data_IF_475661848651
#
_entry.id   IF_475661848651
#
_cell.length_a   1.000
_cell.length_b   1.000
_cell.length_c   1.000
_cell.angle_alpha   90.00
_cell.angle_beta   90.00
_cell.angle_gamma   90.00
#
_symmetry.space_group_name_H-M   'P 1'
#
loop_
_entity.id
_entity.type
_entity.pdbx_description
1 polymer ?
#
# COMPACT_ATOMS: atom_id res chain seq x y z
N UNK A 1 -14.17 -12.38 45.77
CA UNK A 1 -13.33 -12.39 44.31
C UNK A 1 -12.38 -11.09 44.47
N UNK A 2 -10.95 -11.79 44.43
CA UNK A 2 -9.93 -10.00 44.81
C UNK A 2 -9.84 -9.15 43.46
N UNK A 3 -9.73 -7.77 43.69
CA UNK A 3 -9.52 -7.25 42.36
C UNK A 3 -8.30 -7.33 41.84
N UNK A 4 -7.12 -8.45 42.39
CA UNK A 4 -5.98 -8.70 41.80
C UNK A 4 -6.39 -9.72 40.72
N UNK A 5 -7.11 -10.53 41.14
CA UNK A 5 -8.01 -11.48 40.02
C UNK A 5 -8.62 -10.86 38.61
N UNK A 6 -9.54 -9.64 38.75
CA UNK A 6 -9.98 -8.64 37.34
C UNK A 6 -8.73 -8.24 37.32
N UNK A 7 -7.93 -7.71 37.32
CA UNK A 7 -6.78 -6.62 37.22
C UNK A 7 -5.84 -8.16 36.19
N UNK A 8 -5.52 -9.42 36.51
CA UNK A 8 -5.07 -10.42 36.11
C UNK A 8 -5.89 -11.21 34.58
N UNK A 9 -7.12 -10.83 34.95
CA UNK A 9 -7.69 -11.23 33.81
C UNK A 9 -8.02 -10.27 32.42
N UNK A 10 -8.12 -8.43 32.90
CA UNK A 10 -7.88 -7.70 32.27
C UNK A 10 -6.77 -7.53 31.00
N UNK A 11 -5.64 -8.06 32.03
CA UNK A 11 -4.27 -8.10 31.53
C UNK A 11 -3.96 -9.19 30.44
N UNK A 12 -4.47 -9.95 30.58
CA UNK A 12 -4.49 -11.42 30.19
C UNK A 12 -5.39 -11.45 28.26
N UNK A 13 -6.20 -10.61 28.77
CA UNK A 13 -7.13 -10.37 27.23
C UNK A 13 -6.52 -9.13 26.50
N UNK A 14 -6.12 -8.52 27.25
CA UNK A 14 -5.10 -7.68 26.58
C UNK A 14 -3.64 -7.99 25.63
N UNK A 15 -2.96 -8.93 26.13
CA UNK A 15 -1.34 -9.44 25.77
C UNK A 15 -2.01 -10.80 24.65
N UNK A 16 -3.44 -11.02 24.75
CA UNK A 16 -3.88 -12.04 24.20
C UNK A 16 -4.57 -11.12 22.64
N UNK A 17 -4.65 -9.71 23.28
CA UNK A 17 -5.09 -9.56 21.58
C UNK A 17 -4.23 -8.45 20.87
N UNK A 18 -2.78 -8.47 21.67
CA UNK A 18 -1.61 -8.03 20.79
C UNK A 18 -0.63 -8.78 20.11
N UNK A 19 -1.22 -10.43 20.61
CA UNK A 19 -0.44 -11.40 19.57
C UNK A 19 -1.07 -11.48 18.44
N UNK A 20 -1.62 -11.11 17.65
CA UNK A 20 -2.14 -11.58 15.86
C UNK A 20 -2.60 -10.64 15.16
N UNK A 21 -1.48 -9.42 15.43
CA UNK A 21 -1.13 -8.50 14.43
C UNK A 21 0.18 -7.84 13.88
N UNK A 22 0.80 -8.60 13.35
CA UNK A 22 2.06 -8.64 12.45
C UNK A 22 2.33 -9.16 11.21
N UNK A 23 0.84 -8.66 10.80
CA UNK A 23 0.73 -8.48 9.31
C UNK A 23 0.18 -6.68 8.95
N UNK A 24 1.18 -5.79 8.40
CA UNK A 24 1.09 -5.04 8.02
C UNK A 24 0.21 -5.17 6.78
N UNK A 25 -1.32 -4.85 7.39
CA UNK A 25 -2.13 -5.09 5.59
C UNK A 25 -2.75 -3.83 5.47
N UNK A 26 -2.12 -3.58 4.21
CA UNK A 26 -1.85 -2.05 3.28
C UNK A 26 -3.48 -1.49 3.65
N UNK A 27 -4.41 -2.64 3.60
CA UNK A 27 -5.56 -1.84 3.51
C UNK A 27 -6.24 -3.08 4.28
N UNK A 28 -7.73 -2.51 4.72
CA UNK A 28 -8.69 -3.03 5.50
C UNK A 28 -8.96 -4.30 4.52
N UNK A 29 -9.83 -5.31 5.08
CA UNK A 29 -10.61 -6.66 4.44
C UNK A 29 -11.59 -6.22 3.98
N UNK A 30 -11.57 -6.88 2.65
CA UNK A 30 -12.79 -6.65 2.07
C UNK A 30 -14.88 -6.67 2.84
N UNK A 31 -14.22 -7.95 3.21
CA UNK A 31 -15.26 -8.43 4.04
C UNK A 31 -16.45 -8.46 4.00
N UNK A 32 -16.27 -9.02 1.51
CA UNK A 32 -17.81 -9.14 0.88
C UNK A 32 -17.82 -10.40 0.83
N UNK A 33 -16.61 -11.34 0.57
CA UNK A 33 -16.60 -12.49 0.65
C UNK A 33 -15.37 -13.29 1.33
N UNK A 34 -15.85 -14.56 1.32
CA UNK A 34 -14.85 -15.63 2.11
C UNK A 34 -14.49 -16.25 0.90
N UNK A 35 -13.46 -15.95 0.63
CA UNK A 35 -12.83 -16.73 -0.43
C UNK A 35 -11.36 -18.26 -0.21
N UNK A 36 -11.89 -18.49 -1.03
CA UNK A 36 -10.80 -19.78 -1.07
C UNK A 36 -10.18 -20.21 -2.72
N UNK A 37 -8.41 -20.14 -2.17
CA UNK A 37 -8.23 -19.94 -4.16
C UNK A 37 -7.52 -21.43 -3.63
N UNK A 38 -7.43 -22.33 -4.83
CA UNK A 38 -7.34 -23.68 -4.94
C UNK A 38 -6.34 -23.71 -6.35
N UNK A 39 -4.93 -23.82 -6.50
CA UNK A 39 -4.30 -23.67 -8.19
C UNK A 39 -3.08 -24.84 -7.96
N UNK A 40 -3.11 -25.21 -9.07
CA UNK A 40 -2.22 -26.24 -9.33
C UNK A 40 -1.37 -25.92 -10.87
N UNK A 41 -0.35 -25.65 -10.24
CA UNK A 41 1.05 -25.25 -11.75
C UNK A 41 1.20 -26.62 -11.98
N UNK A 42 1.47 -26.16 -13.46
CA UNK A 42 2.23 -27.22 -14.55
C UNK A 42 3.83 -27.05 -14.32
N UNK A 43 4.40 -28.16 -15.39
CA UNK A 43 5.53 -27.59 -15.75
C UNK A 43 5.71 -26.98 -16.61
N UNK A 44 5.05 -26.24 -17.60
CA UNK A 44 5.06 -25.27 -18.39
C UNK A 44 5.16 -23.95 -17.86
N UNK A 45 4.89 -24.18 -15.89
CA UNK A 45 4.15 -22.97 -15.26
C UNK A 45 2.98 -22.32 -15.85
N UNK A 46 2.16 -23.23 -16.02
CA UNK A 46 0.66 -22.58 -16.26
C UNK A 46 -0.03 -23.13 -14.73
N UNK A 47 -0.96 -22.13 -14.59
CA UNK A 47 -1.98 -22.20 -13.12
C UNK A 47 -3.29 -22.19 -13.66
N UNK A 48 -3.70 -23.77 -13.10
CA UNK A 48 -5.30 -23.87 -13.44
C UNK A 48 -5.70 -23.39 -12.07
N UNK A 49 -6.77 -22.48 -11.86
CA UNK A 49 -7.15 -21.66 -10.63
C UNK A 49 -8.67 -22.14 -10.61
N UNK A 50 -9.51 -22.43 -9.58
CA UNK A 50 -10.44 -22.89 -9.00
C UNK A 50 -10.53 -22.17 -7.40
N UNK A 51 -11.73 -21.49 -7.69
CA UNK A 51 -11.99 -20.15 -6.67
C UNK A 51 -13.10 -20.66 -6.40
N UNK A 52 -13.31 -20.65 -5.04
CA UNK A 52 -14.80 -20.78 -4.01
C UNK A 52 -14.75 -19.74 -3.29
N UNK A 53 -15.99 -18.87 -3.26
CA UNK A 53 -16.42 -17.72 -2.71
C UNK A 53 -17.91 -17.56 -2.01
N UNK A 54 -17.86 -16.80 -1.05
CA UNK A 54 -19.09 -17.50 -0.36
C UNK A 54 -19.32 -15.46 0.12
N UNK A 55 -20.71 -15.02 -0.37
CA UNK A 55 -21.14 -13.93 0.08
C UNK A 55 -21.76 -13.92 1.45
N UNK A 56 -20.38 -12.95 2.26
CA UNK A 56 -21.25 -12.67 3.32
C UNK A 56 -21.44 -11.49 4.28
N UNK A 57 -21.35 -10.74 3.45
CA UNK A 57 -21.60 -8.73 3.52
C UNK A 57 -23.10 -8.66 4.09
N UNK A 58 -23.65 -8.51 5.06
CA UNK A 58 -24.83 -8.79 5.53
C UNK A 58 -26.21 -8.08 4.72
N UNK A 59 -25.61 -6.91 4.27
CA UNK A 59 -26.36 -6.33 3.43
C UNK A 59 -26.58 -6.64 2.01
N UNK A 60 -25.65 -6.88 1.14
CA UNK A 60 -25.92 -7.39 0.01
C UNK A 60 -26.57 -8.92 -0.08
N UNK A 61 -26.16 -9.61 1.51
CA UNK A 61 -27.14 -10.89 1.76
C UNK A 61 -28.43 -10.47 1.80
N UNK A 62 -28.85 -9.56 2.78
CA UNK A 62 -30.20 -9.02 2.78
C UNK A 62 -30.97 -8.40 1.34
N UNK A 63 -30.05 -8.06 0.69
CA UNK A 63 -30.50 -7.32 -0.64
C UNK A 63 -30.91 -8.61 -1.89
N UNK A 64 -30.11 -9.53 -1.81
CA UNK A 64 -30.09 -10.53 -2.83
C UNK A 64 -31.02 -11.53 -2.81
N UNK A 65 -31.31 -11.65 -1.09
CA UNK A 65 -32.40 -12.51 -0.55
C UNK A 65 -33.76 -11.98 -0.72
N UNK A 66 -33.95 -10.33 -0.72
CA UNK A 66 -35.19 -10.22 -1.14
C UNK A 66 -35.44 -9.72 -2.67
N UNK A 67 -34.51 -9.54 -3.23
CA UNK A 67 -34.55 -10.17 -4.98
C UNK A 67 -35.34 -11.52 -5.33
N UNK A 68 -34.42 -12.62 -4.45
CA UNK A 68 -34.78 -13.80 -4.67
C UNK A 68 -36.13 -14.25 -4.65
N UNK A 69 -36.56 -13.53 -3.63
CA UNK A 69 -38.42 -13.78 -3.63
C UNK A 69 -39.02 -13.42 -4.12
N UNK A 70 -38.64 -12.21 -4.95
CA UNK A 70 -39.62 -11.21 -6.20
C UNK A 70 -39.12 -12.01 -7.70
N UNK A 71 -38.02 -11.93 -7.48
CA UNK A 71 -37.23 -12.71 -9.22
C UNK A 71 -36.01 -13.41 -9.05
N UNK A 72 -35.89 -14.95 -8.82
CA UNK A 72 -35.17 -16.14 -8.84
C UNK A 72 -33.68 -15.45 -9.57
N UNK A 73 -34.35 -15.02 -10.98
CA UNK A 73 -33.56 -15.30 -12.02
C UNK A 73 -32.40 -13.88 -11.82
N UNK A 74 -33.75 -12.68 -11.50
CA UNK A 74 -32.40 -11.76 -11.65
C UNK A 74 -31.54 -11.95 -10.70
N UNK A 75 -32.05 -12.27 -9.24
CA UNK A 75 -31.35 -12.20 -8.00
C UNK A 75 -29.31 -13.14 -8.34
N UNK A 76 -30.03 -14.70 -9.08
CA UNK A 76 -28.82 -14.89 -9.47
C UNK A 76 -27.91 -14.83 -10.88
N UNK A 77 -28.57 -13.31 -11.61
CA UNK A 77 -27.42 -12.99 -12.51
C UNK A 77 -26.79 -11.51 -11.84
N UNK A 78 -27.49 -10.99 -10.86
CA UNK A 78 -27.20 -9.97 -10.16
C UNK A 78 -25.87 -10.41 -9.35
N UNK A 79 -26.14 -11.66 -8.51
CA UNK A 79 -24.70 -12.22 -7.90
C UNK A 79 -23.82 -12.67 -8.54
N UNK A 80 -24.30 -13.63 -10.01
CA UNK A 80 -22.83 -13.78 -11.05
C UNK A 80 -22.38 -12.23 -11.53
N UNK A 81 -23.04 -11.61 -11.95
CA UNK A 81 -22.25 -10.00 -12.33
C UNK A 81 -21.33 -9.06 -10.96
N UNK A 82 -21.53 -9.52 -9.73
CA UNK A 82 -20.73 -9.39 -8.61
C UNK A 82 -19.66 -9.85 -8.59
N UNK A 83 -20.28 -11.11 -8.68
CA UNK A 83 -18.62 -12.56 -8.62
C UNK A 83 -17.85 -11.81 -10.03
N UNK A 84 -18.37 -11.61 -10.47
CA UNK A 84 -17.67 -11.45 -12.40
C UNK A 84 -16.45 -9.74 -11.88
N UNK A 85 -17.77 -9.06 -11.44
CA UNK A 85 -16.84 -7.97 -10.97
C UNK A 85 -15.76 -7.67 -10.19
N UNK A 86 -16.28 -8.29 -8.56
CA UNK A 86 -15.43 -8.18 -7.69
C UNK A 86 -14.53 -9.32 -7.24
N UNK A 87 -14.99 -10.45 -8.03
CA UNK A 87 -13.49 -11.21 -7.58
C UNK A 87 -13.01 -11.51 -8.76
N UNK A 88 -13.33 -11.38 -9.64
CA UNK A 88 -12.75 -11.75 -11.24
C UNK A 88 -11.80 -10.71 -12.00
N UNK A 89 -12.65 -9.55 -12.40
CA UNK A 89 -12.04 -8.38 -12.97
C UNK A 89 -11.02 -7.64 -11.66
N UNK A 90 -11.01 -7.83 -11.00
CA UNK A 90 -10.37 -7.12 -9.71
C UNK A 90 -8.69 -7.79 -9.82
N UNK A 91 -8.94 -8.77 -9.90
CA UNK A 91 -7.75 -10.25 -9.72
C UNK A 91 -7.14 -10.25 -11.12
N UNK A 92 -7.96 -9.87 -12.31
CA UNK A 92 -7.33 -9.46 -13.69
C UNK A 92 -6.13 -8.59 -13.61
N UNK A 93 -7.23 -7.50 -13.38
CA UNK A 93 -6.38 -6.37 -13.66
C UNK A 93 -5.49 -6.20 -12.25
N UNK A 94 -5.32 -6.52 -11.64
CA UNK A 94 -4.37 -6.85 -10.72
C UNK A 94 -3.08 -7.61 -11.45
N UNK A 95 -3.26 -9.13 -11.91
CA UNK A 95 -2.55 -9.60 -12.84
C UNK A 95 -2.15 -8.49 -14.11
N UNK A 96 -2.99 -7.75 -14.70
CA UNK A 96 -2.87 -6.68 -15.89
C UNK A 96 -1.40 -6.30 -15.23
N UNK A 97 -1.76 -5.14 -14.20
CA UNK A 97 -1.23 -4.07 -13.67
C UNK A 97 0.29 -4.58 -13.47
N UNK A 98 0.78 -5.89 -13.49
CA UNK A 98 2.29 -6.31 -12.99
C UNK A 98 3.09 -6.39 -14.27
N UNK A 99 2.16 -7.37 -15.19
CA UNK A 99 2.62 -7.74 -16.62
C UNK A 99 1.46 -8.13 -17.77
N UNK A 100 2.43 -7.55 -18.54
CA UNK A 100 1.26 -7.96 -20.10
C UNK A 100 1.54 -9.64 -20.64
N UNK A 101 2.76 -10.21 -20.08
CA UNK A 101 3.42 -11.59 -20.41
C UNK A 101 2.09 -12.46 -20.22
N UNK A 102 1.67 -12.49 -19.09
CA UNK A 102 0.35 -13.54 -18.34
C UNK A 102 -0.81 -13.35 -18.83
N UNK A 103 -1.44 -14.32 -19.24
CA UNK A 103 -2.59 -14.21 -20.07
C UNK A 103 -3.63 -15.13 -19.29
N UNK A 104 -4.92 -14.47 -19.17
CA UNK A 104 -6.16 -14.99 -17.84
C UNK A 104 -6.92 -15.40 -19.20
N UNK A 105 -7.23 -17.42 -19.22
CA UNK A 105 -7.93 -17.63 -20.06
C UNK A 105 -9.43 -18.53 -19.30
N UNK A 106 -10.28 -17.78 -19.73
CA UNK A 106 -11.94 -18.48 -19.16
C UNK A 106 -12.38 -19.28 -20.24
N UNK A 107 -12.98 -20.65 -19.53
CA UNK A 107 -13.58 -21.57 -20.10
C UNK A 107 -15.05 -21.05 -20.67
N UNK A 108 -15.47 -21.20 -21.72
CA UNK A 108 -16.90 -20.91 -22.25
C UNK A 108 -18.05 -21.35 -22.15
N UNK A 109 -17.68 -22.21 -20.99
CA UNK A 109 -18.53 -22.83 -19.75
C UNK A 109 -18.10 -23.25 -18.78
N UNK A 110 -19.18 -23.01 -17.36
CA UNK A 110 -18.47 -23.20 -16.35
C UNK A 110 -17.55 -22.46 -15.85
N UNK A 111 -17.42 -21.34 -16.30
CA UNK A 111 -16.59 -20.29 -15.50
C UNK A 111 -16.81 -19.95 -14.34
N UNK A 112 -17.96 -19.43 -14.04
CA UNK A 112 -18.44 -18.78 -13.00
C UNK A 112 -19.71 -20.12 -12.63
N UNK A 113 -20.03 -21.04 -11.74
CA UNK A 113 -20.95 -21.65 -10.98
C UNK A 113 -21.53 -21.35 -10.34
N UNK A 114 -23.07 -21.10 -9.99
CA UNK A 114 -23.82 -20.89 -8.54
C UNK A 114 -23.84 -21.94 -7.93
N UNK A 115 -23.38 -21.43 -6.77
CA UNK A 115 -24.35 -22.80 -5.43
C UNK A 115 -25.45 -21.93 -5.00
N UNK A 116 -25.70 -22.90 -3.96
CA UNK A 116 -26.94 -22.65 -2.93
C UNK A 116 -26.31 -21.17 -1.83
N UNK A 117 -26.93 -20.51 -0.91
CA UNK A 117 -26.45 -19.70 -0.01
C UNK A 117 -25.43 -18.79 -0.77
N UNK A 118 -25.70 -18.79 -1.61
CA UNK A 118 -25.17 -17.08 -2.29
C UNK A 118 -22.75 -17.37 -2.64
N UNK A 119 -23.28 -18.80 -2.61
CA UNK A 119 -21.88 -19.44 -2.88
C UNK A 119 -21.18 -19.20 -4.70
N UNK A 120 -20.25 -19.35 -4.71
CA UNK A 120 -19.64 -19.71 -6.18
C UNK A 120 -18.55 -20.43 -6.74
N UNK A 121 -18.14 -21.09 -7.45
CA UNK A 121 -16.70 -21.70 -7.94
C UNK A 121 -16.57 -21.16 -9.26
N UNK A 122 -15.45 -20.53 -9.33
CA UNK A 122 -14.76 -19.73 -10.46
C UNK A 122 -13.80 -20.86 -11.07
N UNK A 123 -14.02 -21.03 -12.53
CA UNK A 123 -12.82 -21.77 -12.85
C UNK A 123 -11.85 -21.29 -14.16
N UNK A 124 -10.68 -21.36 -13.90
CA UNK A 124 -9.72 -20.36 -15.00
C UNK A 124 -8.79 -20.95 -15.00
N UNK A 125 -7.49 -20.79 -16.08
CA UNK A 125 -6.37 -20.59 -16.44
C UNK A 125 -5.35 -19.32 -16.31
N UNK A 126 -4.31 -19.75 -16.16
CA UNK A 126 -3.67 -18.67 -15.68
C UNK A 126 -2.15 -18.74 -16.71
N UNK A 127 -1.87 -18.33 -17.86
CA UNK A 127 -0.93 -18.53 -18.60
C UNK A 127 0.34 -18.43 -18.41
N UNK A 128 1.69 -18.35 -18.24
CA UNK A 128 3.01 -18.41 -17.94
C UNK A 128 2.46 -17.32 -16.68
N UNK A 129 1.83 -18.23 -15.79
CA UNK A 129 2.10 -17.69 -14.30
C UNK A 129 3.54 -17.87 -13.61
N UNK A 130 4.60 -18.28 -13.77
CA UNK A 130 5.56 -18.71 -13.19
C UNK A 130 6.34 -18.75 -15.15
N UNK A 131 7.42 -17.98 -14.80
CA UNK A 131 8.19 -17.93 -16.35
C UNK A 131 9.56 -18.50 -15.95
N UNK A 132 9.94 -18.89 -17.28
CA UNK A 132 11.25 -19.46 -17.23
C UNK A 132 12.59 -18.66 -17.31
N UNK A 133 13.08 -18.13 -16.75
CA UNK A 133 14.43 -17.59 -16.82
C UNK A 133 15.56 -18.08 -15.67
N UNK A 134 16.50 -17.99 -16.61
CA UNK A 134 18.06 -18.82 -16.62
C UNK A 134 17.86 -20.41 -15.84
N UNK A 135 17.30 -21.38 -16.04
CA UNK A 135 17.13 -22.55 -15.81
C UNK A 135 15.62 -22.69 -14.65
N UNK A 136 15.40 -21.62 -14.01
CA UNK A 136 14.42 -21.49 -12.75
C UNK A 136 12.93 -21.09 -13.57
N UNK A 137 12.00 -21.07 -12.99
CA UNK A 137 10.58 -20.57 -13.37
C UNK A 137 10.09 -19.46 -12.09
N UNK A 138 9.71 -18.82 -12.20
CA UNK A 138 9.70 -17.80 -11.11
C UNK A 138 8.42 -17.25 -11.47
N UNK A 139 7.58 -16.85 -10.86
CA UNK A 139 6.28 -16.01 -10.20
C UNK A 139 6.64 -14.83 -11.16
N UNK A 140 5.36 -14.81 -12.70
CA UNK A 140 6.03 -13.52 -12.71
C UNK A 140 4.61 -12.35 -12.47
N UNK A 141 3.82 -12.25 -11.52
CA UNK A 141 2.73 -11.90 -10.41
C UNK A 141 2.89 -12.52 -9.52
N UNK A 142 3.32 -11.52 -8.39
CA UNK A 142 3.00 -11.38 -7.16
C UNK A 142 2.82 -10.33 -6.35
N UNK A 143 2.73 -10.46 -5.25
CA UNK A 143 2.35 -9.23 -4.25
C UNK A 143 1.17 -9.15 -3.32
N UNK A 144 1.15 -7.67 -2.87
CA UNK A 144 -0.64 -8.17 -2.13
C UNK A 144 -1.07 -7.34 -3.01
N UNK A 145 -2.64 -8.41 -3.04
CA UNK A 145 -3.77 -7.74 -3.85
C UNK A 145 -4.62 -7.37 -3.37
N UNK A 146 -5.18 -6.28 -4.68
CA UNK A 146 -5.99 -4.90 -4.33
C UNK A 146 -7.46 -5.26 -5.01
N UNK A 147 -8.44 -4.91 -3.98
CA UNK A 147 -10.05 -5.37 -4.51
C UNK A 147 -10.76 -3.81 -4.00
N UNK A 148 -11.47 -3.41 -5.39
CA UNK A 148 -11.81 -1.87 -4.95
C UNK A 148 -13.19 -2.28 -5.64
N UNK A 149 -14.24 -1.50 -4.63
CA UNK A 149 -15.27 -1.50 -4.62
C UNK A 149 -15.56 -0.09 -3.79
N UNK A 150 -17.23 0.44 -4.76
CA UNK A 150 -17.64 1.31 -4.28
C UNK A 150 -16.50 2.66 -4.23
N UNK A 151 -15.57 2.65 -5.23
CA UNK A 151 -14.29 3.36 -5.21
C UNK A 151 -13.26 3.79 -3.78
N UNK A 152 -13.28 2.47 -2.99
CA UNK A 152 -12.22 2.43 -1.84
C UNK A 152 -11.67 1.07 -2.43
N UNK A 153 -9.85 1.14 -1.95
CA UNK A 153 -9.33 0.22 -2.48
C UNK A 153 -9.33 -0.62 -1.14
N UNK A 154 -9.69 -1.88 -1.17
CA UNK A 154 -9.45 -2.71 0.35
C UNK A 154 -8.62 -3.98 0.16
N UNK A 155 -8.57 -4.92 0.60
CA UNK A 155 -7.88 -5.99 0.41
C UNK A 155 -8.20 -6.66 0.17
N UNK A 156 -7.96 -7.76 -0.78
CA UNK A 156 -8.49 -8.91 -1.64
C UNK A 156 -8.24 -10.63 -0.83
N UNK A 157 -8.68 -9.85 0.31
CA UNK A 157 -8.34 -10.95 1.43
C UNK A 157 -9.14 -12.13 0.88
N UNK A 158 -8.27 -13.47 1.16
CA UNK A 158 -8.38 -14.90 1.10
C UNK A 158 -8.35 -15.64 2.23
N UNK A 159 -9.22 -16.94 3.00
CA UNK A 159 -9.04 -17.44 4.09
C UNK A 159 -8.15 -18.82 3.92
N UNK A 160 -8.11 -19.32 2.70
CA UNK A 160 -7.37 -20.63 2.26
C UNK A 160 -6.57 -19.94 0.73
N UNK A 161 -5.03 -20.29 0.34
CA UNK A 161 -4.54 -20.44 -0.80
C UNK A 161 -3.95 -21.68 -0.80
N UNK A 162 -4.26 -23.21 -1.48
CA UNK A 162 -3.48 -23.96 -1.83
C UNK A 162 -3.15 -23.84 -2.87
N UNK A 163 -1.87 -24.23 -3.42
CA UNK A 163 -0.89 -24.37 -4.21
C UNK A 163 0.01 -26.06 -4.44
N UNK A 164 -1.12 -26.31 -5.72
CA UNK A 164 -0.34 -27.81 -6.13
C UNK A 164 0.98 -27.35 -6.78
N UNK A 165 2.07 -28.05 -6.74
CA UNK A 165 3.52 -27.75 -7.39
C UNK A 165 3.57 -28.88 -7.93
N UNK A 166 4.32 -28.91 -8.91
CA UNK A 166 4.40 -30.49 -10.30
C UNK A 166 5.61 -31.46 -8.91
N UNK A 167 5.44 -32.37 -9.40
CA UNK A 167 5.70 -33.77 -8.48
C UNK A 167 7.59 -33.78 -8.36
N UNK A 168 8.04 -33.27 -9.59
CA UNK A 168 9.49 -33.57 -9.99
C UNK A 168 10.24 -32.01 -9.77
N UNK A 169 9.21 -30.98 -9.48
CA UNK A 169 9.92 -29.60 -8.86
C UNK A 169 10.68 -29.92 -7.78
N UNK A 170 11.85 -28.94 -7.83
CA UNK A 170 12.69 -28.50 -6.54
C UNK A 170 12.01 -27.01 -6.23
N UNK A 171 11.59 -27.06 -4.96
CA UNK A 171 11.56 -25.59 -4.75
C UNK A 171 12.75 -24.87 -4.26
N UNK A 172 12.53 -23.93 -4.58
CA UNK A 172 13.85 -23.23 -4.35
C UNK A 172 13.38 -21.93 -3.52
N UNK A 173 12.20 -21.00 -3.82
CA UNK A 173 11.49 -20.01 -2.76
C UNK A 173 10.29 -19.85 -2.94
N UNK A 174 9.94 -20.22 -1.65
CA UNK A 174 8.56 -19.81 -1.31
C UNK A 174 8.18 -18.21 -0.52
N UNK A 175 7.51 -16.94 -0.63
CA UNK A 175 7.60 -16.20 0.03
C UNK A 175 5.92 -15.69 -0.18
N UNK A 176 5.65 -15.13 0.85
CA UNK A 176 5.68 -15.71 2.58
C UNK A 176 5.69 -17.13 2.58
N UNK A 177 6.52 -17.38 3.46
CA UNK A 177 6.55 -18.96 3.97
C UNK A 177 4.71 -19.53 4.09
N UNK A 178 4.67 -20.86 3.52
CA UNK A 178 3.33 -21.10 3.98
C UNK A 178 3.19 -21.44 5.34
N UNK A 179 1.86 -22.02 5.34
CA UNK A 179 1.46 -22.15 7.11
C UNK A 179 1.86 -23.56 7.00
N UNK A 180 1.78 -24.05 5.96
CA UNK A 180 1.85 -25.96 6.03
C UNK A 180 2.38 -26.07 4.63
N UNK A 181 3.87 -27.16 4.34
CA UNK A 181 4.03 -27.42 3.04
C UNK A 181 4.39 -29.16 3.59
N UNK A 182 3.43 -30.05 2.70
CA UNK A 182 3.59 -31.20 2.67
C UNK A 182 3.64 -31.61 1.21
N UNK A 183 4.59 -32.67 0.71
CA UNK A 183 5.43 -32.67 -0.05
C UNK A 183 5.13 -31.97 -1.45
N UNK A 184 4.56 -31.91 -2.48
CA UNK A 184 4.26 -30.52 -3.68
C UNK A 184 2.95 -29.70 -3.19
N UNK A 185 2.37 -29.80 -2.10
CA UNK A 185 1.52 -28.85 -1.84
C UNK A 185 1.76 -28.02 -0.69
N UNK A 186 1.48 -27.03 -1.18
CA UNK A 186 2.01 -25.28 -0.01
C UNK A 186 0.67 -25.18 0.36
N UNK A 187 -0.09 -24.12 1.37
CA UNK A 187 -0.97 -24.31 1.89
C UNK A 187 -0.60 -22.77 2.53
N UNK A 188 -1.24 -21.79 2.52
CA UNK A 188 -0.92 -20.34 3.17
C UNK A 188 -2.87 -20.21 3.94
N UNK A 189 -2.80 -19.57 4.83
CA UNK A 189 -3.80 -19.14 5.52
C UNK A 189 -4.15 -17.45 5.75
N UNK A 190 -5.59 -16.83 5.63
CA UNK A 190 -5.59 -15.68 6.07
C UNK A 190 -4.73 -14.57 5.46
N UNK A 191 -4.72 -14.31 4.12
CA UNK A 191 -3.90 -13.57 3.11
C UNK A 191 -4.47 -12.66 2.37
N UNK A 192 -3.80 -12.11 1.69
CA UNK A 192 -4.10 -10.97 1.03
C UNK A 192 -3.49 -10.91 -0.05
N UNK A 193 -2.27 -12.07 -0.33
CA UNK A 193 -1.03 -11.86 -1.04
C UNK A 193 -0.74 -12.75 -2.44
N UNK A 194 -0.17 -12.46 -3.24
CA UNK A 194 -0.15 -13.85 -4.33
C UNK A 194 1.40 -14.22 -3.84
N UNK A 195 1.87 -15.42 -3.50
CA UNK A 195 3.39 -15.57 -3.25
C UNK A 195 4.20 -15.85 -4.47
N UNK A 196 5.46 -15.08 -4.20
CA UNK A 196 6.54 -15.52 -4.45
C UNK A 196 6.75 -16.59 -4.88
N UNK A 197 6.98 -17.41 -5.86
CA UNK A 197 7.19 -18.93 -6.23
C UNK A 197 8.58 -18.54 -6.90
N UNK A 198 9.40 -19.41 -6.70
CA UNK A 198 11.03 -20.02 -7.83
C UNK A 198 10.70 -21.09 -7.55
N UNK A 199 10.72 -21.97 -8.60
CA UNK A 199 11.23 -23.53 -8.59
C UNK A 199 11.95 -23.94 -9.78
N UNK A 200 12.79 -25.49 -9.99
CA UNK A 200 13.10 -25.74 -10.93
C UNK A 200 13.77 -27.11 -11.15
N UNK A 201 13.26 -27.77 -12.81
CA UNK A 201 13.29 -28.99 -12.52
C UNK A 201 14.69 -29.61 -12.57
N UNK A 202 16.12 -29.06 -12.44
CA UNK A 202 17.25 -29.22 -12.84
C UNK A 202 17.70 -28.79 -11.61
N UNK A 203 18.29 -30.47 -11.04
CA UNK A 203 18.99 -30.91 -9.50
C UNK A 203 19.86 -29.86 -9.26
N UNK A 204 21.22 -29.22 -10.03
CA UNK A 204 22.28 -28.77 -10.16
C UNK A 204 21.88 -27.50 -10.12
N UNK A 205 21.10 -26.59 -10.68
CA UNK A 205 20.38 -25.45 -10.43
C UNK A 205 19.89 -25.36 -8.80
N UNK A 206 19.54 -26.27 -8.66
CA UNK A 206 18.62 -25.78 -7.38
C UNK A 206 19.58 -26.49 -6.13
N UNK A 207 20.51 -27.33 -6.40
CA UNK A 207 21.96 -27.03 -5.48
C UNK A 207 23.02 -25.52 -5.93
N UNK A 208 22.93 -25.39 -6.64
CA UNK A 208 23.54 -23.84 -7.25
C UNK A 208 22.79 -22.89 -6.60
N UNK A 209 21.51 -22.75 -6.74
CA UNK A 209 20.57 -21.41 -6.08
C UNK A 209 20.25 -22.07 -4.29
N UNK A 210 20.23 -22.94 -3.85
CA UNK A 210 20.29 -23.12 -2.54
C UNK A 210 21.76 -22.99 -2.04
N UNK A 211 22.47 -23.35 -2.23
CA UNK A 211 23.72 -22.40 -2.14
C UNK A 211 24.02 -21.38 -2.25
N UNK A 212 22.88 -20.57 -2.98
CA UNK A 212 22.77 -19.16 -2.97
C UNK A 212 21.73 -19.02 -2.59
N UNK A 213 21.79 -18.83 -1.04
CA UNK A 213 20.96 -18.13 -0.24
C UNK A 213 20.36 -16.76 -0.11
N UNK A 214 19.81 -16.02 -1.54
CA UNK A 214 18.61 -14.80 -1.18
C UNK A 214 18.01 -14.66 -0.06
N UNK A 215 18.60 -14.19 0.52
CA UNK A 215 18.05 -13.90 1.81
C UNK A 215 16.78 -12.77 1.32
N UNK A 216 15.69 -13.04 1.43
CA UNK A 216 14.70 -12.11 1.02
C UNK A 216 14.97 -11.42 2.28
N UNK A 217 14.92 -9.95 2.06
CA UNK A 217 15.59 -8.89 3.35
C UNK A 217 13.72 -8.37 3.57
N UNK A 218 13.40 -8.58 4.50
CA UNK A 218 12.31 -7.80 4.75
C UNK A 218 11.88 -6.73 4.71
N UNK A 219 10.93 -5.83 4.12
CA UNK A 219 10.79 -4.38 4.08
C UNK A 219 11.42 -3.69 5.14
N UNK A 220 11.58 -4.12 6.72
CA UNK A 220 11.95 -3.44 7.65
C UNK A 220 12.76 -3.58 7.69
N UNK A 221 14.04 -4.58 7.89
CA UNK A 221 15.46 -5.15 7.97
C UNK A 221 15.10 -4.39 6.68
N UNK A 222 15.53 -4.25 5.65
CA UNK A 222 15.66 -3.05 4.50
C UNK A 222 15.99 -1.65 5.37
N UNK A 223 15.03 -1.47 5.27
CA UNK A 223 14.52 0.11 6.18
C UNK A 223 16.05 0.26 7.17
N UNK A 224 15.91 -0.49 8.18
CA UNK A 224 16.71 -0.63 9.51
C UNK A 224 18.18 -0.81 9.10
N UNK A 225 18.43 -1.57 7.92
CA UNK A 225 20.05 -1.54 7.68
C UNK A 225 20.33 -0.36 6.18
N UNK A 226 19.65 0.34 5.95
CA UNK A 226 19.71 1.79 5.11
C UNK A 226 19.39 3.01 5.76
N UNK A 227 20.62 3.85 5.52
CA UNK A 227 20.65 5.26 5.84
C UNK A 227 19.61 6.04 4.77
N UNK A 228 18.59 6.52 5.85
CA UNK A 228 17.75 7.41 4.76
C UNK A 228 18.07 9.09 5.44
N UNK A 229 17.90 9.94 3.80
CA UNK A 229 17.94 11.23 3.91
C UNK A 229 16.73 11.49 3.16
N UNK A 230 16.06 12.72 3.82
CA UNK A 230 15.47 13.63 2.58
C UNK A 230 15.83 15.10 2.50
N UNK A 231 15.63 15.70 1.40
CA UNK A 231 15.41 17.58 1.96
C UNK A 231 13.95 17.65 1.38
N UNK A 232 13.61 18.33 2.19
CA UNK A 232 12.68 19.25 2.12
C UNK A 232 12.79 20.55 1.52
N UNK A 233 11.94 21.48 0.37
CA UNK A 233 11.31 22.69 0.48
C UNK A 233 9.88 23.08 0.26
N UNK A 234 9.84 24.04 0.95
CA UNK A 234 8.11 24.78 1.26
C UNK A 234 8.29 25.90 0.03
N UNK A 235 7.64 25.77 -0.86
CA UNK A 235 7.23 26.77 -1.94
C UNK A 235 6.00 27.67 -1.28
N UNK A 236 6.09 28.89 -0.68
CA UNK A 236 4.93 29.50 -0.58
C UNK A 236 3.32 30.10 -1.42
N UNK A 237 3.80 29.93 -2.65
CA UNK A 237 3.40 30.43 -3.70
C UNK A 237 2.66 29.24 -4.08
N UNK A 238 3.50 28.53 -4.98
CA UNK A 238 2.71 26.91 -5.02
C UNK A 238 2.12 25.97 -4.16
N UNK A 239 2.06 26.49 -2.80
CA UNK A 239 1.42 26.21 -1.80
C UNK A 239 1.79 24.32 -1.42
N UNK A 240 3.00 24.04 -1.76
CA UNK A 240 3.61 22.67 -2.21
C UNK A 240 4.96 22.39 -1.52
N UNK A 241 5.34 20.95 -0.83
CA UNK A 241 6.33 20.99 -1.08
C UNK A 241 7.14 20.14 -1.47
N UNK A 242 8.15 20.51 -1.95
CA UNK A 242 8.94 20.12 -3.00
C UNK A 242 9.78 18.80 -2.39
N UNK A 243 10.50 17.79 -2.62
CA UNK A 243 11.42 16.66 -2.02
C UNK A 243 12.48 15.68 -2.75
N UNK A 244 13.62 15.82 -2.04
CA UNK A 244 14.25 14.68 -2.44
C UNK A 244 15.05 14.26 -1.65
N UNK A 245 15.49 12.53 -2.24
CA UNK A 245 15.99 12.21 -1.18
C UNK A 245 16.65 11.06 -1.72
N UNK A 246 17.50 10.03 -0.70
CA UNK A 246 17.85 8.44 -0.79
C UNK A 246 17.72 7.70 0.56
N UNK A 247 18.00 6.59 -0.15
CA UNK A 247 17.83 5.44 0.63
C UNK A 247 19.28 4.85 0.59
N UNK A 248 20.33 4.84 1.62
CA UNK A 248 21.39 3.92 0.60
C UNK A 248 21.81 3.17 1.75
N UNK A 249 23.00 1.75 1.71
CA UNK A 249 23.86 0.83 2.78
C UNK A 249 22.84 -0.44 1.75
N UNK A 250 22.15 -0.89 1.13
CA UNK A 250 21.16 -1.56 0.48
C UNK A 250 20.76 -1.46 -1.14
N UNK A 251 21.32 -2.72 -2.01
CA UNK A 251 20.48 -3.03 -3.08
C UNK A 251 19.10 -3.08 -2.65
N UNK A 252 18.25 -2.32 -3.10
CA UNK A 252 16.70 -2.75 -3.30
C UNK A 252 16.67 -3.95 -4.14
N UNK A 253 15.66 -4.77 -4.09
CA UNK A 253 14.38 -5.73 -4.66
C UNK A 253 13.36 -4.97 -5.34
N UNK A 254 12.77 -5.56 -6.37
CA UNK A 254 11.66 -4.79 -7.10
C UNK A 254 10.26 -4.57 -5.79
N UNK A 255 10.28 -5.56 -5.28
CA UNK A 255 9.16 -5.22 -4.17
C UNK A 255 9.59 -4.53 -3.11
N UNK A 256 10.83 -3.59 -2.57
CA UNK A 256 10.89 -2.59 -1.84
C UNK A 256 10.72 -1.42 -2.66
N UNK A 257 11.11 -1.32 -3.70
CA UNK A 257 10.54 -0.25 -4.68
C UNK A 257 9.08 0.12 -4.43
N UNK A 258 8.32 -0.80 -4.88
CA UNK A 258 7.31 -0.91 -4.56
C UNK A 258 6.42 -0.80 -3.54
N UNK A 259 7.01 -1.20 -2.36
CA UNK A 259 6.19 -0.49 -1.13
C UNK A 259 6.67 0.74 -0.78
N UNK A 260 8.03 1.35 -0.84
CA UNK A 260 8.33 2.10 -1.03
C UNK A 260 7.27 3.25 -1.45
N UNK A 261 6.61 2.79 -2.92
CA UNK A 261 5.92 4.23 -3.54
C UNK A 261 4.66 4.11 -2.51
N UNK A 262 4.12 3.27 -2.27
CA UNK A 262 3.19 3.08 -1.54
C UNK A 262 3.01 3.59 -0.06
N UNK A 263 4.08 3.09 0.78
CA UNK A 263 4.28 4.18 2.29
C UNK A 263 4.54 5.77 2.13
N UNK A 264 4.75 6.13 0.59
CA UNK A 264 4.97 7.66 0.05
C UNK A 264 3.42 7.88 -0.20
N UNK A 265 2.81 7.14 -0.96
CA UNK A 265 1.82 7.61 -1.46
C UNK A 265 0.14 7.52 -0.23
N UNK A 266 0.39 6.83 1.12
CA UNK A 266 0.08 6.88 2.21
C UNK A 266 -0.11 7.72 3.00
N UNK A 267 0.99 8.13 3.12
CA UNK A 267 1.76 9.39 3.92
C UNK A 267 1.89 10.43 3.81
N UNK A 268 2.25 11.08 2.14
CA UNK A 268 2.24 12.44 1.68
C UNK A 268 0.98 12.65 1.10
N UNK A 269 0.12 13.20 0.47
CA UNK A 269 -0.30 13.84 -0.24
C UNK A 269 -0.06 14.31 -2.05
N UNK A 270 0.56 13.32 -2.59
CA UNK A 270 1.68 13.32 -3.45
C UNK A 270 0.92 13.78 -4.64
N UNK A 271 1.99 15.17 -5.57
CA UNK A 271 1.12 15.79 -6.63
C UNK A 271 2.11 15.08 -7.49
N UNK A 272 3.65 14.67 -7.69
CA UNK A 272 4.23 13.92 -8.57
C UNK A 272 5.22 13.21 -7.57
N UNK A 273 5.90 12.14 -8.18
CA UNK A 273 6.65 11.30 -7.32
C UNK A 273 6.98 10.10 -8.07
N UNK A 274 8.94 10.34 -8.33
CA UNK A 274 9.88 9.88 -8.64
C UNK A 274 10.45 9.12 -8.23
N UNK A 275 11.24 7.69 -8.37
CA UNK A 275 11.77 6.87 -7.36
C UNK A 275 12.76 6.03 -8.58
N UNK A 276 14.14 6.22 -8.52
CA UNK A 276 15.08 5.57 -9.50
C UNK A 276 15.97 4.16 -7.88
N UNK A 277 15.53 2.85 -8.81
CA UNK A 277 17.06 1.99 -8.44
C UNK A 277 18.39 2.32 -8.23
N UNK A 278 19.03 2.32 -7.30
CA UNK A 278 20.47 2.57 -7.39
C UNK A 278 21.26 0.90 -7.31
N UNK A 279 22.73 1.07 -7.30
CA UNK A 279 23.16 -0.77 -7.15
C UNK A 279 23.30 -0.50 -5.66
N UNK A 280 23.27 0.24 -5.21
CA UNK A 280 23.44 0.58 -3.19
C UNK A 280 22.28 1.31 -2.54
N UNK A 281 20.83 1.22 -2.90
CA UNK A 281 19.82 2.29 -2.58
C UNK A 281 18.64 2.39 -3.52
N UNK A 282 18.24 3.77 -3.01
CA UNK A 282 17.17 4.36 -3.89
C UNK A 282 17.06 5.63 -3.89
N UNK A 283 17.12 6.29 -5.01
CA UNK A 283 17.14 7.76 -5.08
C UNK A 283 15.18 8.46 -5.13
N UNK A 284 14.74 9.07 -4.79
CA UNK A 284 13.41 9.76 -5.09
C UNK A 284 13.39 11.13 -4.69
N UNK A 285 12.59 11.55 -5.86
CA UNK A 285 12.01 13.10 -5.75
C UNK A 285 10.51 12.83 -5.95
N UNK A 286 10.12 14.45 -5.62
CA UNK A 286 8.61 14.32 -6.06
C UNK A 286 7.79 16.13 -5.22
N UNK A 287 6.97 15.72 -5.06
CA UNK A 287 5.95 17.37 -4.72
C UNK A 287 4.78 16.56 -4.00
N UNK A 288 4.71 17.56 -2.87
CA UNK A 288 3.20 16.78 -1.88
C UNK A 288 2.60 18.25 -1.66
N UNK A 289 1.22 18.23 -1.06
CA UNK A 289 0.37 18.69 -0.99
C UNK A 289 0.76 18.93 0.88
N UNK A 290 1.05 19.62 1.71
CA UNK A 290 1.18 19.61 2.88
C UNK A 290 0.22 20.54 3.43
N UNK A 291 -0.27 19.96 5.05
CA UNK A 291 -1.29 20.68 5.64
C UNK A 291 -0.85 21.86 5.94
N UNK A 292 -1.53 22.95 5.34
CA UNK A 292 -0.76 24.37 5.57
C UNK A 292 -2.02 25.11 6.76
N UNK A 293 -1.32 25.97 7.79
CA UNK A 293 -2.45 27.24 8.28
C UNK A 293 -1.73 28.43 8.01
N UNK A 294 -2.23 29.14 7.53
CA UNK A 294 -1.93 30.42 6.68
C UNK A 294 -2.42 31.74 7.72
N UNK A 295 -1.55 32.30 8.67
CA UNK A 295 -2.59 33.62 8.81
C UNK A 295 -1.71 34.83 8.78
N UNK A 296 -2.27 36.02 8.44
CA UNK A 296 -1.60 37.44 8.03
C UNK A 296 -2.26 38.62 9.06
N UNK A 297 -1.54 39.33 8.92
CA UNK A 297 -1.31 40.70 10.11
C UNK A 297 -1.30 41.38 9.51
N UNK A 298 -1.16 43.09 9.93
CA UNK A 298 -0.94 44.38 9.06
C UNK A 298 0.84 44.15 8.65
N UNK A 299 1.49 43.36 9.37
CA UNK A 299 2.72 43.49 9.09
C UNK A 299 3.68 42.10 8.87
N UNK A 300 3.02 41.15 8.67
CA UNK A 300 3.53 39.92 8.32
C UNK A 300 2.59 38.77 7.70
N UNK A 301 3.09 38.08 7.10
CA UNK A 301 2.61 36.88 6.81
C UNK A 301 3.19 35.67 7.42
N UNK A 302 2.19 34.63 7.73
CA UNK A 302 3.07 33.30 8.21
C UNK A 302 2.13 31.93 7.76
N UNK A 303 3.03 31.17 6.93
CA UNK A 303 2.68 29.94 6.66
C UNK A 303 3.60 28.72 8.09
N UNK A 304 2.43 27.98 8.34
CA UNK A 304 2.80 26.98 9.65
C UNK A 304 2.47 25.75 8.15
N UNK A 305 3.42 24.62 8.47
CA UNK A 305 3.42 23.86 7.29
C UNK A 305 3.41 22.37 8.35
N UNK A 306 2.76 21.56 7.78
CA UNK A 306 2.93 20.11 8.58
C UNK A 306 3.08 19.06 7.28
N UNK A 307 4.16 18.16 7.61
CA UNK A 307 4.05 17.08 6.61
C UNK A 307 4.46 15.72 7.52
N UNK A 308 3.74 14.75 6.88
CA UNK A 308 3.61 13.42 7.46
C UNK A 308 4.64 12.52 6.66
N UNK A 309 5.89 12.12 7.09
CA UNK A 309 6.87 11.24 6.40
C UNK A 309 6.73 9.84 6.56
N UNK A 310 6.71 8.94 5.68
CA UNK A 310 6.47 7.76 5.57
C UNK A 310 7.15 6.56 6.11
N UNK A 311 8.36 7.20 6.98
CA UNK A 311 8.94 6.20 8.18
C UNK A 311 9.91 7.45 8.67
N UNK A 312 10.79 6.83 9.29
CA UNK A 312 11.51 7.75 10.18
C UNK A 312 13.26 7.73 9.25
N UNK A 313 12.86 9.04 8.83
CA UNK A 313 14.28 9.70 8.27
C UNK A 313 15.65 9.64 9.42
N UNK A 314 16.84 9.33 9.17
CA UNK A 314 17.86 9.13 9.80
C UNK A 314 18.61 10.86 9.76
N UNK A 315 18.47 11.63 8.31
CA UNK A 315 18.60 12.82 8.38
C UNK A 315 17.21 13.69 7.89
N UNK A 316 17.13 14.50 7.90
CA UNK A 316 15.49 16.23 7.13
C UNK A 316 16.60 17.25 7.40
N UNK A 317 16.65 17.32 6.11
CA UNK A 317 17.19 19.01 5.62
C UNK A 317 16.16 19.45 4.73
N UNK A 318 16.17 20.83 6.02
CA UNK A 318 14.58 21.75 5.23
C UNK A 318 15.45 22.64 5.24
N UNK A 319 14.98 23.20 3.70
CA UNK A 319 15.96 24.45 2.94
C UNK A 319 15.10 25.75 3.24
N UNK A 320 15.50 26.51 2.94
CA UNK A 320 14.60 28.03 2.85
C UNK A 320 14.13 27.88 1.60
N UNK A 321 12.54 28.43 1.41
CA UNK A 321 12.33 29.17 -0.34
C UNK A 321 13.96 30.06 -0.76
N UNK A 322 13.51 29.90 -2.03
CA UNK A 322 14.34 30.75 -2.79
C UNK A 322 14.45 32.46 -2.62
N UNK A 323 13.47 33.11 -2.06
CA UNK A 323 13.00 33.96 -1.96
C UNK A 323 13.40 35.35 -0.85
N UNK A 324 13.67 36.49 -1.17
CA UNK A 324 14.36 36.89 -0.08
C UNK A 324 13.68 37.50 1.30
N UNK A 325 12.10 37.54 0.69
CA UNK A 325 10.97 38.08 1.61
C UNK A 325 10.60 37.05 2.66
N UNK A 326 11.01 35.68 2.78
CA UNK A 326 10.16 34.67 3.45
C UNK A 326 11.64 33.96 4.36
N UNK A 327 11.60 34.28 5.13
CA UNK A 327 12.44 33.54 6.33
C UNK A 327 11.74 32.63 7.31
N UNK A 328 12.33 31.53 7.19
CA UNK A 328 12.22 30.46 8.14
C UNK A 328 12.16 30.28 9.82
N UNK A 329 11.24 30.80 10.57
CA UNK A 329 11.52 30.72 11.84
C UNK A 329 11.40 29.91 12.80
N UNK A 330 11.34 28.87 12.43
CA UNK A 330 10.96 27.23 13.31
C UNK A 330 11.24 26.25 12.33
N UNK A 331 11.60 25.01 12.88
CA UNK A 331 11.81 24.00 11.92
C UNK A 331 11.37 22.62 13.70
N UNK A 332 10.84 22.13 13.20
CA UNK A 332 11.04 20.42 14.17
C UNK A 332 10.70 19.34 13.42
N UNK A 333 11.38 18.47 13.60
CA UNK A 333 11.01 17.00 13.07
C UNK A 333 10.88 16.36 14.21
N UNK A 334 10.22 15.70 14.49
CA UNK A 334 9.15 14.55 15.59
C UNK A 334 9.25 13.35 14.74
N UNK A 335 9.93 12.27 15.02
CA UNK A 335 9.50 11.12 14.06
C UNK A 335 9.24 10.98 13.13
N UNK A 336 7.82 10.97 12.50
CA UNK A 336 7.51 10.98 10.62
C UNK A 336 6.58 12.10 10.65
N UNK A 337 6.88 12.93 11.30
CA UNK A 337 6.11 14.30 11.52
C UNK A 337 7.82 16.05 11.43
N UNK A 338 6.91 16.60 10.26
CA UNK A 338 7.88 17.93 10.21
C UNK A 338 6.93 18.77 10.40
N UNK A 339 7.44 19.89 11.11
CA UNK A 339 6.78 21.28 11.25
C UNK A 339 7.71 22.22 10.90
N UNK A 340 6.80 22.97 9.98
CA UNK A 340 7.75 24.15 9.15
C UNK A 340 7.15 25.16 9.48
N UNK A 341 7.80 26.58 9.95
CA UNK A 341 6.82 28.01 10.07
C UNK A 341 7.58 28.93 9.38
N UNK A 342 7.17 29.56 8.36
CA UNK A 342 7.56 30.42 7.13
C UNK A 342 6.85 31.76 7.49
N UNK A 343 8.43 32.86 7.47
CA UNK A 343 7.50 34.26 7.64
C UNK A 343 8.03 35.29 6.82
N UNK A 344 7.08 36.02 6.34
CA UNK A 344 7.38 37.18 4.99
C UNK A 344 6.95 38.81 5.82
N UNK A 345 8.01 39.13 6.75
CA UNK A 345 7.78 40.95 6.77
C UNK A 345 7.00 41.56 5.88
N UNK A 346 5.99 42.23 5.89
CA UNK A 346 4.75 43.04 4.50
C UNK A 346 5.91 44.95 5.50
N UNK A 347 6.12 45.34 4.58
CA UNK A 347 7.00 46.43 4.59
C UNK A 347 5.81 47.56 4.77
N UNK A 348 4.88 48.14 5.79
CA UNK A 348 4.11 48.65 6.24
C UNK A 348 4.68 50.25 5.18
N UNK A 349 3.95 50.61 3.94
CA UNK A 349 4.59 51.58 3.53
C UNK A 349 3.85 53.11 3.76
N UNK A 350 4.84 54.01 3.11
CA UNK A 350 4.88 54.98 4.84
C UNK A 350 3.63 55.92 4.18
N UNK A 351 2.85 55.43 3.20
CA UNK A 351 1.42 55.93 4.30
C UNK A 351 0.53 56.04 5.17
N UNK A 352 1.09 54.74 5.97
CA UNK A 352 0.57 54.72 7.33
C UNK A 352 1.47 54.83 8.56
N UNK A 353 2.74 55.80 7.76
CA UNK A 353 3.24 56.49 8.78
C UNK A 353 3.01 58.02 9.12
N UNK A 354 2.96 58.51 7.71
CA UNK A 354 2.66 59.47 7.35
C UNK A 354 0.58 59.71 7.97
N UNK A 355 -0.27 59.18 8.15
CA UNK A 355 -0.95 58.60 8.56
C UNK A 355 -1.41 59.30 9.81
N UNK A 356 -0.75 58.41 10.49
CA UNK A 356 -0.17 58.63 11.92
C UNK A 356 0.58 59.50 12.74
N UNK A 357 1.22 60.08 11.68
CA UNK A 357 1.96 61.59 12.01
C UNK A 357 1.33 62.92 11.91
N UNK A 358 0.20 62.36 10.94
CA UNK A 358 -0.55 64.06 10.29
C UNK A 358 -2.00 63.59 11.11
N UNK A 359 -2.21 62.26 11.90
CA UNK A 359 -3.51 62.34 12.98
C UNK A 359 -3.30 63.66 13.92
N UNK A 360 -2.35 63.54 14.72
CA UNK A 360 -2.02 64.89 15.69
C UNK A 360 -1.88 66.36 15.24
N UNK A 361 -1.75 66.29 14.13
CA UNK A 361 -1.98 67.48 13.16
C UNK A 361 -3.51 67.78 12.99
N UNK A 362 -4.00 66.74 12.32
CA UNK A 362 -5.27 66.99 11.80
C UNK A 362 -6.36 67.24 13.19
N UNK A 363 -5.57 66.63 14.25
CA UNK A 363 -6.50 67.25 15.05
C UNK A 363 -6.73 68.56 16.17
N UNK A 364 -5.43 68.67 15.71
CA UNK A 364 -4.82 70.69 16.22
C UNK A 364 -5.66 71.40 15.43
N UNK A 365 -6.38 71.25 14.47
CA UNK A 365 -7.31 72.13 13.05
C UNK A 365 -8.52 72.57 14.07
N UNK A 366 -8.70 71.28 14.31
CA UNK A 366 -10.71 70.75 15.01
C UNK A 366 -10.80 72.04 16.33
N UNK A 367 -10.04 72.38 16.50
CA UNK A 367 -9.59 73.39 18.19
C UNK A 367 -9.51 74.41 18.27
N UNK A 368 -9.01 75.24 17.00
CA UNK A 368 -9.12 76.74 16.48
C UNK A 368 -10.60 77.10 15.67
#
# INVERSE_FOLDING_TARGET
MSERLKAGAILLIFFFSLGLINQAVAYPPQQIFDIQIFMTITESGTASVKMTAKLIDPYLLSYLNNLQKNDPQKAQKEFHDMVFSLIFLNLQEFIQSQTNKTVIITPQTGFIELHPNWTTTLNFKIYNYLILKNGTLKSAVYGPMRFIFKNKVLSYHWKKLTIIFPKNAYIINLAPVPKEMTENVAVWENGNYLPIIVLTFNETVFQKERAKKTKIIPFKEFLDNSTKVINLRYDPFAGTVTFNGSIIGMKPEQYHIAKLIDEFNMSMDLIKFDIKSTENGVTFSGEAKPMLQYKETLTKKVWNITIRLPFRFDKVNIKAPKDQSVQMIYEKTDNKIVNMVFEEKKICGPGVIVGLALFPLLLRKRRR
#
